data_IF_077275444026
#
_entry.id   IF_077275444026
#
_cell.length_a   1.000
_cell.length_b   1.000
_cell.length_c   1.000
_cell.angle_alpha   90.00
_cell.angle_beta   90.00
_cell.angle_gamma   90.00
#
_symmetry.space_group_name_H-M   'P 1'
#
loop_
_entity.id
_entity.type
_entity.pdbx_description
1 polymer ?
#
# COMPACT_ATOMS: atom_id res chain seq x y z
N UNK A 1 -16.77 -11.72 -7.63
CA UNK A 1 -16.90 -10.91 -6.36
C UNK A 1 -15.42 -10.99 -5.68
N UNK A 2 -15.20 -9.90 -5.13
CA UNK A 2 -13.42 -9.40 -4.60
C UNK A 2 -13.61 -9.68 -2.87
N UNK A 3 -12.92 -10.92 -2.36
CA UNK A 3 -12.97 -10.93 -1.33
C UNK A 3 -11.78 -9.30 -0.55
N UNK A 4 -12.38 -9.09 0.56
CA UNK A 4 -11.71 -8.08 1.60
C UNK A 4 -11.34 -9.18 3.51
N UNK A 5 -9.81 -9.36 2.97
CA UNK A 5 -9.56 -10.06 4.27
C UNK A 5 -8.62 -9.73 5.26
N UNK A 6 -8.36 -9.42 6.19
CA UNK A 6 -7.83 -9.08 7.10
C UNK A 6 -7.13 -10.31 7.65
N UNK A 7 -5.62 -10.40 7.12
CA UNK A 7 -4.68 -11.18 7.29
C UNK A 7 -4.27 -10.96 8.83
N UNK A 8 -4.25 -9.67 9.06
CA UNK A 8 -3.35 -9.23 11.00
C UNK A 8 -4.55 -10.12 12.34
N UNK A 9 -5.29 -10.41 11.34
CA UNK A 9 -6.56 -11.58 12.46
C UNK A 9 -5.73 -12.80 12.91
N UNK A 10 -4.93 -13.28 11.40
CA UNK A 10 -4.44 -14.04 11.32
C UNK A 10 -3.41 -14.63 11.98
N UNK A 11 -3.41 -15.22 13.58
CA UNK A 11 -2.28 -14.46 14.43
C UNK A 11 -1.06 -15.68 13.89
N UNK A 12 -1.47 -17.09 13.71
CA UNK A 12 -0.48 -18.34 12.91
C UNK A 12 -0.21 -17.49 11.47
N UNK A 13 1.43 -18.01 11.38
CA UNK A 13 1.84 -17.50 10.23
C UNK A 13 1.68 -18.63 9.11
N UNK A 14 1.40 -19.75 9.65
CA UNK A 14 1.47 -21.34 8.38
C UNK A 14 -0.42 -20.88 8.11
N UNK A 15 -1.59 -20.54 9.02
CA UNK A 15 -2.77 -20.69 8.22
C UNK A 15 -2.86 -19.70 7.40
N UNK A 16 -2.11 -18.19 7.82
CA UNK A 16 -2.32 -17.26 6.28
C UNK A 16 -1.25 -16.79 5.46
N UNK A 17 -0.02 -18.26 5.32
CA UNK A 17 0.34 -18.52 4.37
C UNK A 17 -0.36 -19.51 3.57
N UNK A 18 -0.96 -20.51 4.02
CA UNK A 18 -1.70 -21.77 3.62
C UNK A 18 -3.18 -20.83 2.84
N UNK A 19 -3.78 -19.62 3.46
CA UNK A 19 -4.88 -18.93 2.71
C UNK A 19 -4.32 -18.50 2.08
N UNK A 20 -3.26 -17.58 2.08
CA UNK A 20 -2.81 -16.90 0.78
C UNK A 20 -2.87 -17.43 -0.80
N UNK A 21 -1.77 -18.40 -0.27
CA UNK A 21 -1.61 -19.64 -1.34
C UNK A 21 -3.04 -20.65 -1.70
N UNK A 22 -4.26 -20.93 -1.40
CA UNK A 22 -5.12 -21.29 -1.50
C UNK A 22 -6.21 -20.63 -2.58
N UNK A 23 -6.21 -19.17 -2.20
CA UNK A 23 -6.89 -18.42 -3.09
C UNK A 23 -5.98 -17.72 -4.60
N UNK A 24 -4.56 -18.17 -3.94
CA UNK A 24 -3.98 -17.83 -5.44
C UNK A 24 -4.15 -19.29 -6.27
N UNK A 25 -4.19 -20.24 -5.59
CA UNK A 25 -4.76 -21.76 -6.67
C UNK A 25 -6.19 -21.94 -7.22
N UNK A 26 -7.20 -20.81 -6.57
CA UNK A 26 -8.24 -20.79 -6.91
C UNK A 26 -8.64 -19.56 -8.02
N UNK A 27 -7.58 -18.99 -7.99
CA UNK A 27 -7.36 -17.58 -8.98
C UNK A 27 -8.83 -16.58 -8.33
N UNK A 28 -8.61 -16.56 -6.85
CA UNK A 28 -9.54 -15.64 -6.86
C UNK A 28 -9.07 -14.48 -6.21
N UNK A 29 -9.57 -13.44 -6.33
CA UNK A 29 -8.92 -11.84 -6.84
C UNK A 29 -9.68 -11.59 -4.93
N UNK A 30 -8.27 -10.98 -4.04
CA UNK A 30 -8.94 -10.75 -2.47
C UNK A 30 -7.82 -9.32 -2.52
N UNK A 31 -8.60 -8.25 -1.72
CA UNK A 31 -7.85 -7.42 -1.14
C UNK A 31 -7.81 -7.37 0.42
N UNK A 32 -6.70 -7.10 0.97
CA UNK A 32 -5.98 -6.65 1.89
C UNK A 32 -7.02 -5.66 2.60
N UNK A 33 -7.49 -5.46 3.62
CA UNK A 33 -7.68 -4.26 4.60
C UNK A 33 -6.91 -3.45 4.66
N UNK A 34 -7.21 -1.83 4.12
CA UNK A 34 -6.34 -1.23 4.29
C UNK A 34 -5.82 -1.00 5.70
N UNK A 35 -4.77 -0.74 6.39
CA UNK A 35 -4.80 -0.71 7.56
C UNK A 35 -5.38 0.78 7.22
N UNK A 36 -5.35 1.44 8.72
CA UNK A 36 -6.03 2.92 8.86
C UNK A 36 -4.57 3.53 9.18
N UNK A 37 -4.34 4.65 8.67
CA UNK A 37 -3.09 5.59 9.79
C UNK A 37 -3.27 5.67 10.76
N UNK A 38 -2.37 5.39 11.94
CA UNK A 38 -2.28 6.19 13.18
C UNK A 38 -2.05 8.05 13.28
N UNK A 39 -2.83 8.38 13.77
CA UNK A 39 -2.13 10.13 14.03
C UNK A 39 -0.98 9.85 14.16
N UNK A 40 -0.06 9.20 14.33
CA UNK A 40 1.36 9.34 14.61
C UNK A 40 2.15 9.32 13.35
N UNK A 41 1.67 8.27 12.22
CA UNK A 41 1.88 8.17 11.10
C UNK A 41 1.66 8.95 10.00
N UNK A 42 0.85 9.82 10.49
CA UNK A 42 0.27 10.81 9.39
C UNK A 42 1.16 12.02 9.79
N UNK A 43 1.04 12.02 10.94
CA UNK A 43 1.74 13.52 11.55
C UNK A 43 3.92 12.98 10.88
N UNK A 44 3.91 11.95 10.76
CA UNK A 44 5.42 12.10 10.50
C UNK A 44 5.50 12.13 9.08
N UNK A 45 4.78 11.57 8.54
CA UNK A 45 4.55 11.71 6.98
C UNK A 45 4.31 13.03 6.42
N UNK A 46 3.66 13.96 7.31
CA UNK A 46 3.29 15.52 7.09
C UNK A 46 5.05 16.06 7.05
N UNK A 47 5.33 15.74 8.16
CA UNK A 47 6.97 16.04 8.47
C UNK A 47 7.94 15.54 7.30
N UNK A 48 7.55 14.48 7.04
CA UNK A 48 8.47 14.01 5.64
C UNK A 48 8.82 14.68 4.67
N UNK A 49 7.16 15.17 3.89
CA UNK A 49 6.80 16.49 2.94
C UNK A 49 7.15 16.90 3.01
N UNK A 50 7.02 18.03 3.85
CA UNK A 50 7.27 19.40 4.23
C UNK A 50 8.79 19.43 4.01
N UNK A 51 9.95 18.91 4.46
CA UNK A 51 11.66 18.55 4.64
C UNK A 51 11.57 17.88 2.84
N UNK A 52 10.62 17.24 2.53
CA UNK A 52 11.28 16.90 0.64
C UNK A 52 10.61 18.59 -0.13
N UNK A 53 9.82 18.68 0.62
CA UNK A 53 9.29 20.26 -0.05
C UNK A 53 10.46 21.08 -0.30
N UNK A 54 10.98 21.24 0.95
CA UNK A 54 11.79 22.33 1.54
C UNK A 54 13.35 21.92 0.80
N UNK A 55 13.61 20.50 0.53
CA UNK A 55 14.63 20.16 -0.06
C UNK A 55 14.47 20.37 -1.81
N UNK A 56 13.57 20.84 -1.97
CA UNK A 56 13.28 20.63 -3.31
C UNK A 56 13.08 19.76 -4.43
N UNK A 57 12.57 18.48 -3.27
CA UNK A 57 13.10 17.26 -3.90
C UNK A 57 11.09 16.25 -4.41
N UNK A 58 10.88 17.72 -5.27
CA UNK A 58 9.24 17.57 -5.81
C UNK A 58 9.78 16.98 -7.36
N UNK A 59 8.74 16.88 -8.21
CA UNK A 59 7.97 16.84 -9.58
C UNK A 59 6.87 17.39 -10.19
N UNK A 60 7.09 18.24 -10.89
CA UNK A 60 6.43 18.84 -11.60
C UNK A 60 5.16 17.97 -12.37
N UNK A 61 4.43 18.96 -12.70
CA UNK A 61 3.15 17.90 -13.32
C UNK A 61 3.26 17.85 -14.96
N UNK A 62 4.44 18.76 -15.13
CA UNK A 62 5.10 18.02 -16.86
C UNK A 62 6.34 17.32 -16.47
N UNK A 63 6.85 16.74 -15.74
CA UNK A 63 8.02 15.71 -15.38
C UNK A 63 7.20 14.46 -15.01
N UNK A 64 5.87 14.20 -14.42
CA UNK A 64 5.32 13.20 -13.62
C UNK A 64 4.55 13.08 -15.24
N UNK A 65 3.95 14.07 -16.45
CA UNK A 65 3.52 13.38 -17.52
C UNK A 65 4.57 12.77 -18.68
N UNK A 66 5.58 13.28 -18.40
CA UNK A 66 7.15 13.06 -19.25
C UNK A 66 7.15 11.88 -18.84
N UNK A 67 7.11 11.02 -17.26
CA UNK A 67 7.08 9.97 -16.63
C UNK A 67 6.33 8.69 -17.36
N UNK A 68 5.17 9.19 -17.06
CA UNK A 68 4.10 8.87 -17.55
C UNK A 68 3.91 8.05 -18.62
N UNK A 69 4.00 8.98 -19.52
CA UNK A 69 4.42 8.41 -21.41
C UNK A 69 5.77 7.55 -21.21
N UNK A 70 6.50 6.89 -20.61
CA UNK A 70 7.67 5.91 -20.60
C UNK A 70 7.05 4.53 -20.06
N UNK A 71 5.61 4.41 -19.91
CA UNK A 71 4.92 2.89 -19.38
C UNK A 71 4.10 2.83 -20.23
#
# INVERSE_FOLDING_TARGET
>A
MELIIDFDKIKDPSKREWLISSLKLMDIGFQTTEKPQTLGQYNDDLKKGDTEIDGGKYITATDLKAEAKKW
#
